data_IF_624923834602
#
_entry.id   IF_624923834602
#
_cell.length_a   1.000
_cell.length_b   1.000
_cell.length_c   1.000
_cell.angle_alpha   90.00
_cell.angle_beta   90.00
_cell.angle_gamma   90.00
#
_symmetry.space_group_name_H-M   'P 1'
#
loop_
_entity.id
_entity.type
_entity.pdbx_description
1 polymer ?
#
# COMPACT_ATOMS: atom_id res chain seq x y z
N UNK A 1 16.38 -23.74 -30.39
CA UNK A 1 17.97 -24.70 -30.84
C UNK A 1 18.71 -24.34 -29.23
N UNK A 2 18.53 -25.97 -29.40
CA UNK A 2 19.37 -26.85 -27.75
C UNK A 2 20.93 -26.22 -28.11
N UNK A 3 21.46 -25.68 -27.38
CA UNK A 3 23.39 -25.71 -27.65
C UNK A 3 23.76 -26.56 -26.69
N UNK A 4 24.77 -27.65 -27.01
CA UNK A 4 25.36 -28.59 -25.54
C UNK A 4 27.18 -28.81 -26.58
N UNK A 5 27.72 -27.76 -25.42
CA UNK A 5 29.04 -28.25 -26.14
C UNK A 5 29.76 -27.66 -27.02
N UNK A 6 29.04 -26.51 -27.70
CA UNK A 6 29.05 -25.70 -28.95
C UNK A 6 28.30 -26.39 -30.28
N UNK A 7 27.79 -27.81 -30.00
CA UNK A 7 27.17 -28.20 -31.10
C UNK A 7 25.84 -27.36 -31.01
N UNK A 8 25.32 -27.52 -32.15
CA UNK A 8 23.76 -26.81 -32.02
C UNK A 8 22.56 -28.13 -32.49
N UNK A 9 21.80 -27.98 -31.71
CA UNK A 9 20.82 -28.66 -31.89
C UNK A 9 18.89 -28.41 -32.05
N UNK A 10 18.65 -28.66 -33.36
CA UNK A 10 17.32 -27.98 -33.17
C UNK A 10 16.14 -29.55 -32.43
N UNK A 11 15.41 -28.23 -31.62
CA UNK A 11 14.35 -29.71 -31.04
C UNK A 11 13.29 -30.43 -31.92
N UNK A 12 12.86 -30.86 -32.14
CA UNK A 12 11.51 -31.14 -33.24
C UNK A 12 10.40 -32.15 -32.60
N UNK A 13 10.37 -32.40 -31.69
CA UNK A 13 9.60 -33.22 -30.60
C UNK A 13 10.04 -32.88 -29.06
N UNK A 14 8.87 -32.27 -28.61
CA UNK A 14 9.08 -31.92 -27.17
C UNK A 14 7.94 -32.65 -26.35
N UNK A 15 7.85 -33.86 -25.44
CA UNK A 15 6.92 -34.42 -24.73
C UNK A 15 7.08 -34.71 -23.04
N UNK A 16 6.16 -33.17 -22.57
CA UNK A 16 6.39 -33.30 -21.36
C UNK A 16 5.96 -34.07 -20.43
N UNK A 17 5.09 -34.96 -20.66
CA UNK A 17 4.69 -36.09 -20.24
C UNK A 17 5.62 -36.78 -19.26
N UNK A 18 6.50 -37.57 -20.82
CA UNK A 18 7.52 -38.13 -20.65
C UNK A 18 8.83 -37.49 -20.18
N UNK A 19 8.89 -36.50 -20.17
CA UNK A 19 10.31 -35.44 -20.15
C UNK A 19 11.36 -35.89 -21.26
N UNK A 20 11.08 -35.93 -22.38
CA UNK A 20 12.13 -36.42 -23.19
C UNK A 20 12.05 -35.41 -24.62
N UNK A 21 12.83 -34.46 -24.93
CA UNK A 21 13.05 -33.82 -26.35
C UNK A 21 13.70 -34.88 -27.00
N UNK A 22 13.28 -34.82 -28.67
CA UNK A 22 13.89 -35.44 -29.76
C UNK A 22 14.39 -33.65 -30.34
N UNK A 23 16.10 -34.16 -30.83
CA UNK A 23 16.27 -33.62 -31.67
C UNK A 23 17.03 -33.99 -32.41
N UNK A 24 17.58 -32.82 -33.58
CA UNK A 24 18.22 -33.30 -34.82
C UNK A 24 19.44 -32.70 -34.38
N UNK A 25 20.81 -32.83 -35.40
CA UNK A 25 21.51 -32.22 -35.46
C UNK A 25 21.79 -31.49 -36.44
N UNK A 26 22.10 -29.95 -36.46
CA UNK A 26 22.09 -29.09 -37.09
C UNK A 26 22.77 -27.48 -36.68
N UNK A 27 23.66 -26.97 -37.93
CA UNK A 27 24.02 -25.63 -37.88
C UNK A 27 23.23 -24.97 -38.41
N UNK A 28 22.28 -23.69 -37.63
CA UNK A 28 21.78 -22.82 -38.31
C UNK A 28 22.08 -21.27 -37.80
N UNK A 29 22.20 -20.60 -38.48
CA UNK A 29 22.55 -19.03 -38.45
C UNK A 29 22.14 -17.86 -37.36
N UNK A 30 21.31 -19.07 -36.48
CA UNK A 30 19.93 -18.11 -35.54
C UNK A 30 20.13 -18.63 -34.23
N UNK A 31 19.98 -18.50 -33.26
CA UNK A 31 19.30 -18.47 -32.01
C UNK A 31 18.14 -18.49 -30.91
N UNK A 32 17.30 -19.10 -30.30
CA UNK A 32 16.23 -18.86 -29.99
C UNK A 32 16.27 -18.07 -28.38
N UNK A 33 15.52 -17.18 -28.35
CA UNK A 33 14.80 -16.45 -27.25
C UNK A 33 13.57 -16.65 -26.59
N UNK A 34 13.44 -17.35 -25.63
CA UNK A 34 12.35 -17.69 -24.71
C UNK A 34 11.48 -16.18 -24.39
N UNK A 35 10.19 -16.56 -24.88
CA UNK A 35 9.43 -15.28 -24.20
C UNK A 35 8.12 -15.67 -23.88
N UNK A 36 8.01 -15.61 -22.31
CA UNK A 36 7.04 -15.96 -20.99
C UNK A 36 6.26 -14.55 -21.02
N UNK A 37 5.14 -15.29 -20.21
CA UNK A 37 4.08 -14.20 -19.90
C UNK A 37 4.20 -14.33 -18.11
N UNK A 38 4.10 -13.81 -17.16
CA UNK A 38 4.05 -14.33 -16.08
C UNK A 38 2.90 -13.17 -15.41
N UNK A 39 2.37 -14.17 -14.09
CA UNK A 39 1.33 -12.93 -13.31
C UNK A 39 1.29 -13.44 -11.96
N UNK A 40 1.07 -12.69 -10.69
CA UNK A 40 1.08 -12.68 -9.37
C UNK A 40 -0.37 -12.65 -8.75
N UNK A 41 -0.79 -13.80 -7.93
CA UNK A 41 -2.14 -13.76 -7.86
C UNK A 41 -1.77 -13.26 -5.73
N UNK A 42 -2.01 -12.12 -5.27
CA UNK A 42 -1.70 -12.19 -3.44
C UNK A 42 -2.69 -13.06 -2.80
N UNK A 43 -2.37 -14.43 -2.03
CA UNK A 43 -3.13 -15.26 -1.68
C UNK A 43 -3.23 -14.71 0.03
N UNK A 44 -2.71 -14.16 0.95
CA UNK A 44 -2.09 -13.39 1.93
C UNK A 44 -1.67 -12.32 2.05
N UNK A 45 -1.84 -11.39 2.46
CA UNK A 45 -0.88 -10.21 3.24
C UNK A 45 -0.45 -10.47 4.73
N UNK A 46 0.80 -10.90 4.88
CA UNK A 46 1.89 -10.96 6.43
C UNK A 46 1.88 -10.19 6.87
N UNK A 47 2.64 -8.66 6.33
CA UNK A 47 3.04 -7.49 7.05
C UNK A 47 2.81 -6.43 5.97
N UNK A 48 2.93 -4.80 6.50
CA UNK A 48 2.50 -4.16 6.01
C UNK A 48 3.36 -2.81 6.46
N UNK A 49 4.02 -1.94 5.65
CA UNK A 49 4.37 -0.93 6.10
C UNK A 49 4.30 0.40 5.36
N UNK A 50 4.43 1.94 5.26
CA UNK A 50 4.89 2.65 5.13
C UNK A 50 6.42 2.81 4.74
N UNK A 51 7.54 3.33 3.18
CA UNK A 51 8.38 3.70 3.54
C UNK A 51 8.64 4.62 2.71
N UNK A 52 9.48 6.07 2.89
CA UNK A 52 9.14 7.47 2.46
C UNK A 52 8.13 7.20 2.16
N UNK A 53 7.62 7.85 0.61
CA UNK A 53 6.54 7.89 -0.41
C UNK A 53 6.15 6.56 -0.78
N UNK A 54 5.74 5.58 -0.17
CA UNK A 54 5.26 3.90 -0.53
C UNK A 54 4.94 3.36 0.48
N UNK A 55 4.20 2.11 0.17
CA UNK A 55 3.73 1.16 0.74
C UNK A 55 4.17 -0.18 0.12
N UNK A 56 5.15 -0.83 1.49
CA UNK A 56 5.60 -1.99 0.81
C UNK A 56 5.29 -3.02 2.13
N UNK A 57 4.42 -4.10 1.55
CA UNK A 57 3.53 -5.51 1.41
C UNK A 57 4.72 -6.52 1.15
N UNK A 58 4.63 -7.46 2.39
CA UNK A 58 4.90 -9.19 2.62
C UNK A 58 3.72 -9.94 2.55
N UNK A 59 3.80 -11.06 1.72
CA UNK A 59 2.39 -12.07 1.43
C UNK A 59 3.05 -13.26 1.08
N UNK A 60 2.01 -13.55 0.82
CA UNK A 60 2.20 -15.06 0.48
C UNK A 60 1.49 -15.27 -1.36
N UNK A 61 2.74 -15.05 -2.18
CA UNK A 61 1.98 -15.15 -4.00
C UNK A 61 2.19 -16.59 -3.81
N UNK A 62 0.48 -16.51 -5.11
CA UNK A 62 0.79 -17.77 -6.37
C UNK A 62 1.56 -16.93 -7.69
N UNK A 63 2.61 -17.46 -8.35
CA UNK A 63 3.13 -17.16 -9.13
C UNK A 63 2.97 -17.98 -10.40
N UNK A 64 2.18 -17.50 -11.64
CA UNK A 64 2.09 -18.60 -12.78
C UNK A 64 2.97 -18.01 -14.23
N UNK A 65 3.61 -18.67 -14.49
CA UNK A 65 4.98 -18.41 -15.86
C UNK A 65 4.10 -19.07 -17.17
N UNK A 66 3.70 -18.62 -18.06
CA UNK A 66 3.68 -19.52 -19.34
C UNK A 66 4.36 -18.80 -20.46
N UNK A 67 5.14 -20.42 -20.93
CA UNK A 67 6.33 -19.92 -22.12
C UNK A 67 4.79 -19.52 -23.30
N UNK A 68 5.13 -18.64 -23.65
CA UNK A 68 3.91 -18.22 -25.22
C UNK A 68 4.27 -18.49 -26.33
N UNK A 69 5.99 -18.05 -26.10
CA UNK A 69 6.88 -18.53 -27.95
C UNK A 69 8.24 -18.15 -27.61
N UNK A 70 8.63 -17.99 -28.30
CA UNK A 70 10.12 -17.73 -29.05
C UNK A 70 10.35 -16.83 -29.92
N UNK A 71 11.09 -15.79 -30.04
CA UNK A 71 11.90 -15.21 -31.03
C UNK A 71 13.19 -15.83 -31.67
N UNK A 72 13.29 -16.00 -33.05
CA UNK A 72 14.26 -16.84 -33.90
C UNK A 72 15.57 -15.28 -34.01
N UNK A 73 16.83 -15.10 -33.20
CA UNK A 73 17.65 -13.90 -33.49
C UNK A 73 18.70 -14.47 -34.35
N UNK A 74 19.03 -13.75 -35.37
CA UNK A 74 20.45 -13.87 -35.98
C UNK A 74 21.86 -13.80 -35.34
N UNK A 75 22.69 -14.91 -34.43
CA UNK A 75 23.59 -15.16 -34.26
C UNK A 75 24.92 -14.35 -33.60
N UNK A 76 25.20 -13.54 -34.81
CA UNK A 76 26.17 -12.23 -34.72
C UNK A 76 25.38 -10.92 -34.90
N UNK A 77 24.35 -10.67 -35.30
CA UNK A 77 23.74 -9.58 -35.56
C UNK A 77 22.20 -9.07 -34.28
N UNK A 78 22.05 -10.19 -33.39
CA UNK A 78 20.62 -10.00 -32.77
C UNK A 78 19.57 -9.85 -33.37
N UNK A 79 19.70 -9.39 -34.90
CA UNK A 79 18.46 -8.95 -35.89
C UNK A 79 17.16 -10.19 -35.24
N UNK A 80 16.04 -9.57 -35.10
CA UNK A 80 15.07 -10.89 -35.08
C UNK A 80 14.49 -11.15 -36.40
N UNK A 81 14.65 -12.38 -36.71
CA UNK A 81 14.60 -12.88 -37.64
C UNK A 81 12.86 -13.64 -38.15
N UNK A 82 12.33 -13.94 -36.63
CA UNK A 82 11.54 -14.72 -36.90
C UNK A 82 10.61 -14.67 -35.17
N UNK A 83 9.34 -14.83 -35.19
CA UNK A 83 8.60 -14.88 -34.06
C UNK A 83 7.74 -16.35 -34.36
N UNK A 84 7.63 -17.21 -32.90
CA UNK A 84 6.54 -18.84 -33.26
C UNK A 84 6.20 -18.54 -32.02
N UNK A 85 4.51 -18.87 -31.65
CA UNK A 85 4.22 -18.69 -30.32
C UNK A 85 4.14 -20.55 -30.19
N UNK A 86 3.55 -20.67 -29.16
CA UNK A 86 4.10 -22.27 -28.53
C UNK A 86 2.53 -21.74 -27.58
N UNK A 87 2.14 -23.02 -27.34
CA UNK A 87 1.05 -23.58 -26.35
C UNK A 87 1.60 -24.98 -25.37
N UNK A 88 2.30 -23.85 -24.27
CA UNK A 88 2.69 -24.96 -23.52
C UNK A 88 1.97 -24.24 -21.95
N UNK A 89 1.70 -25.73 -21.19
CA UNK A 89 0.84 -25.40 -20.09
C UNK A 89 1.78 -24.70 -18.84
N UNK A 90 0.54 -23.42 -18.35
CA UNK A 90 1.61 -22.99 -17.25
C UNK A 90 2.07 -23.18 -16.35
N UNK A 91 3.24 -23.05 -15.84
CA UNK A 91 3.74 -23.33 -14.60
C UNK A 91 3.55 -22.73 -13.55
N UNK A 92 2.50 -23.24 -12.59
CA UNK A 92 1.93 -22.16 -10.92
C UNK A 92 2.73 -23.13 -9.52
N UNK A 93 3.17 -22.10 -9.03
CA UNK A 93 3.40 -22.52 -7.71
C UNK A 93 3.00 -21.16 -6.85
N UNK A 94 3.37 -21.57 -5.36
CA UNK A 94 3.11 -20.71 -4.05
C UNK A 94 4.22 -20.20 -3.40
N UNK A 95 4.76 -19.39 -2.99
CA UNK A 95 5.96 -18.41 -2.20
C UNK A 95 5.56 -17.54 -2.01
N UNK A 96 6.75 -16.86 -1.30
CA UNK A 96 6.10 -15.87 -0.37
C UNK A 96 7.63 -14.60 -1.44
N UNK A 97 6.73 -13.34 -1.24
CA UNK A 97 7.38 -12.46 -1.52
C UNK A 97 6.90 -10.80 -0.92
N UNK A 98 7.44 -10.00 -1.27
CA UNK A 98 7.28 -8.48 -0.98
C UNK A 98 6.93 -7.48 -2.24
N UNK A 99 6.32 -6.82 -2.13
CA UNK A 99 6.01 -5.77 -3.29
C UNK A 99 6.04 -4.60 -2.98
N UNK A 100 5.86 -3.27 -3.65
CA UNK A 100 6.15 -1.99 -3.34
C UNK A 100 5.09 -1.26 -4.50
N UNK A 101 3.78 -0.91 -3.53
CA UNK A 101 2.66 0.14 -4.20
C UNK A 101 2.69 1.29 -4.58
N UNK A 102 2.89 1.96 -5.58
CA UNK A 102 3.65 2.99 -6.59
C UNK A 102 1.87 3.88 -6.78
N UNK A 103 2.38 4.86 -6.10
CA UNK A 103 0.79 5.93 -6.12
C UNK A 103 0.97 6.29 -7.88
N UNK A 104 -0.37 6.63 -7.90
CA UNK A 104 -0.55 7.31 -9.41
C UNK A 104 -0.03 8.44 -9.66
N UNK A 105 -0.03 9.88 -8.63
CA UNK A 105 0.94 10.89 -9.04
C UNK A 105 2.27 10.41 -9.20
N UNK A 106 2.93 9.48 -8.76
CA UNK A 106 4.25 9.21 -9.64
C UNK A 106 4.19 8.47 -10.76
N UNK A 107 3.17 7.87 -11.21
CA UNK A 107 2.80 7.42 -12.53
C UNK A 107 2.74 8.56 -13.41
N UNK A 108 1.44 9.77 -13.04
CA UNK A 108 1.70 11.16 -13.72
C UNK A 108 2.78 12.06 -13.97
N UNK A 109 3.50 12.48 -12.96
CA UNK A 109 4.39 12.85 -12.67
C UNK A 109 5.49 12.16 -14.13
N UNK A 110 5.74 10.98 -14.15
CA UNK A 110 6.56 10.38 -15.06
C UNK A 110 5.83 10.49 -16.90
N UNK A 111 4.83 10.14 -16.80
CA UNK A 111 4.25 10.45 -17.63
C UNK A 111 4.06 12.28 -18.52
N UNK A 112 4.16 13.08 -17.27
CA UNK A 112 4.20 14.36 -18.01
C UNK A 112 5.24 14.67 -18.48
N UNK A 113 6.69 14.21 -17.70
CA UNK A 113 7.63 14.94 -18.50
C UNK A 113 8.05 13.88 -20.01
N UNK A 114 7.15 13.28 -20.35
CA UNK A 114 6.80 11.90 -21.52
C UNK A 114 7.97 10.70 -21.56
N UNK A 115 8.12 10.81 -20.20
CA UNK A 115 8.68 9.28 -19.59
C UNK A 115 8.10 7.96 -20.12
N UNK A 116 8.66 6.69 -20.17
CA UNK A 116 7.77 5.76 -20.27
C UNK A 116 7.37 4.98 -18.96
N UNK A 117 6.50 5.29 -18.08
CA UNK A 117 6.32 4.66 -16.82
C UNK A 117 6.22 3.43 -16.53
N UNK A 118 5.21 2.07 -17.27
CA UNK A 118 6.01 0.85 -17.17
C UNK A 118 7.67 0.52 -17.95
N UNK A 119 8.35 1.00 -18.69
CA UNK A 119 9.37 0.43 -18.59
C UNK A 119 10.60 1.17 -17.40
N UNK A 120 10.03 2.30 -16.57
CA UNK A 120 10.24 2.67 -15.60
C UNK A 120 10.19 1.66 -14.58
N UNK A 121 9.30 1.40 -14.21
CA UNK A 121 9.10 0.32 -12.96
C UNK A 121 9.62 -1.29 -13.39
N UNK A 122 9.67 -1.21 -14.68
CA UNK A 122 10.14 -2.73 -15.28
C UNK A 122 11.51 -2.58 -15.07
N UNK A 123 12.35 -1.41 -15.32
CA UNK A 123 13.60 -1.28 -14.95
C UNK A 123 13.72 -1.48 -13.67
N UNK A 124 13.40 -0.61 -12.93
CA UNK A 124 13.75 -0.69 -11.03
C UNK A 124 13.01 -1.82 -10.84
N UNK A 125 12.92 -2.86 -11.18
CA UNK A 125 12.51 -4.46 -11.06
C UNK A 125 13.68 -4.83 -11.29
N UNK A 126 14.34 -5.39 -12.23
CA UNK A 126 15.52 -5.42 -12.95
C UNK A 126 16.59 -5.07 -12.09
N UNK A 127 17.03 -3.67 -11.37
CA UNK A 127 17.62 -3.18 -11.44
C UNK A 127 17.84 -3.75 -9.63
N UNK A 128 16.82 -3.47 -9.01
CA UNK A 128 16.61 -3.79 -7.17
C UNK A 128 16.88 -5.77 -7.45
N UNK A 129 16.48 -6.82 -7.92
CA UNK A 129 16.83 -8.40 -8.42
C UNK A 129 18.15 -7.85 -8.82
N UNK A 130 18.56 -7.11 -8.92
CA UNK A 130 20.62 -7.12 -9.72
C UNK A 130 21.47 -6.70 -8.44
N UNK A 131 21.07 -6.23 -7.50
CA UNK A 131 21.23 -5.49 -6.42
C UNK A 131 20.99 -6.49 -4.92
N UNK A 132 20.04 -6.99 -4.97
CA UNK A 132 19.70 -7.94 -3.89
C UNK A 132 20.97 -8.44 -3.34
N UNK A 133 21.74 -9.34 -4.46
CA UNK A 133 22.49 -10.28 -3.49
C UNK A 133 23.51 -9.67 -3.03
N UNK A 134 23.96 -8.11 -2.88
CA UNK A 134 24.59 -7.34 -1.75
C UNK A 134 23.83 -7.22 -0.48
N UNK A 135 22.76 -7.83 -0.34
CA UNK A 135 22.06 -7.69 0.97
C UNK A 135 21.41 -8.86 1.72
N UNK A 136 21.87 -9.59 1.03
CA UNK A 136 21.23 -11.17 0.93
C UNK A 136 22.42 -12.10 0.55
N UNK A 137 22.86 -13.26 1.03
CA UNK A 137 23.91 -14.16 0.38
C UNK A 137 23.01 -15.41 -0.42
N UNK A 138 22.56 -14.78 -1.31
CA UNK A 138 21.61 -15.43 -2.98
C UNK A 138 22.56 -15.62 -4.00
N UNK A 139 22.05 -15.86 -5.32
CA UNK A 139 22.18 -15.85 -6.51
C UNK A 139 20.98 -14.76 -6.92
N UNK A 140 21.68 -13.97 -7.77
CA UNK A 140 20.24 -13.37 -8.69
C UNK A 140 19.14 -14.75 -8.73
N UNK A 141 19.41 -15.57 -9.12
CA UNK A 141 18.90 -16.20 -9.97
C UNK A 141 17.80 -17.19 -8.78
N UNK A 142 17.70 -16.59 -7.48
CA UNK A 142 16.74 -17.40 -6.22
C UNK A 142 15.59 -16.58 -6.39
N UNK A 143 15.81 -15.36 -7.02
CA UNK A 143 14.77 -13.97 -7.15
C UNK A 143 13.85 -14.04 -8.07
N UNK A 144 12.56 -13.81 -8.12
CA UNK A 144 11.41 -13.75 -9.01
C UNK A 144 11.22 -12.12 -9.02
N UNK A 145 10.53 -11.73 -10.26
CA UNK A 145 9.96 -10.03 -9.90
C UNK A 145 8.99 -10.38 -11.14
N UNK A 146 8.21 -8.97 -11.00
CA UNK A 146 7.44 -8.59 -12.15
C UNK A 146 6.41 -7.92 -11.85
N UNK A 147 6.84 -6.37 -12.74
CA UNK A 147 6.13 -4.96 -12.62
C UNK A 147 4.70 -4.97 -13.60
N UNK A 148 3.65 -4.76 -12.44
CA UNK A 148 2.49 -3.79 -13.32
C UNK A 148 2.50 -2.51 -13.15
N UNK A 149 1.79 -2.14 -14.15
CA UNK A 149 1.62 -0.45 -14.44
C UNK A 149 -0.46 -0.15 -13.79
N UNK A 150 -0.85 -1.96 -13.09
CA UNK A 150 -1.96 -2.00 -12.85
C UNK A 150 -2.48 -2.94 -12.60
N UNK A 151 -2.20 -3.76 -11.18
CA UNK A 151 -2.45 -4.96 -10.67
C UNK A 151 -4.07 -5.28 -10.40
N UNK A 152 -4.42 -5.89 -11.09
CA UNK A 152 -5.63 -6.42 -11.00
C UNK A 152 -6.52 -6.57 -9.39
N UNK A 153 -5.65 -7.35 -8.55
CA UNK A 153 -6.03 -7.18 -7.21
C UNK A 153 -5.75 -6.27 -6.43
N UNK A 154 -4.86 -5.11 -6.65
CA UNK A 154 -4.45 -3.92 -5.98
C UNK A 154 -5.25 -2.70 -6.29
N UNK A 155 -5.56 -2.70 -7.73
CA UNK A 155 -5.95 -1.46 -8.34
C UNK A 155 -5.22 -0.43 -8.23
N UNK A 156 -3.34 -0.52 -8.04
CA UNK A 156 -2.81 0.20 -8.04
C UNK A 156 -1.44 -0.31 -8.76
N UNK A 157 -0.66 0.92 -9.33
CA UNK A 157 0.68 0.09 -9.69
C UNK A 157 1.50 -0.88 -9.11
N UNK A 158 2.52 -1.63 -9.19
CA UNK A 158 2.86 -2.16 -8.23
C UNK A 158 4.45 -3.29 -9.17
N UNK A 159 5.16 -2.97 -7.72
CA UNK A 159 6.87 -4.08 -7.84
C UNK A 159 7.06 -5.07 -7.46
N UNK A 160 6.54 -6.53 -7.88
CA UNK A 160 6.74 -7.67 -6.90
C UNK A 160 8.12 -8.49 -7.05
N UNK A 161 8.96 -8.47 -5.83
CA UNK A 161 9.97 -9.35 -5.96
C UNK A 161 9.40 -10.56 -4.86
N UNK A 162 9.93 -11.69 -5.28
CA UNK A 162 9.54 -13.28 -4.78
C UNK A 162 10.73 -13.73 -4.73
N UNK A 163 10.68 -15.18 -4.07
CA UNK A 163 11.23 -16.06 -3.60
C UNK A 163 11.36 -17.40 -4.80
N UNK A 164 12.51 -17.15 -5.39
CA UNK A 164 12.33 -18.12 -6.54
C UNK A 164 11.85 -19.36 -6.39
N UNK A 165 11.25 -20.17 -5.16
CA UNK A 165 11.57 -21.24 -5.02
C UNK A 165 9.85 -21.69 -4.04
N UNK A 166 9.20 -22.94 -4.44
CA UNK A 166 8.06 -23.04 -4.14
C UNK A 166 8.03 -23.29 -2.67
N UNK A 167 7.15 -22.45 -2.14
CA UNK A 167 6.99 -22.55 -0.13
C UNK A 167 7.82 -21.68 -0.03
N UNK A 168 8.59 -20.72 -0.66
CA UNK A 168 9.68 -19.89 0.24
C UNK A 168 10.90 -20.18 0.78
N UNK A 169 11.72 -19.21 0.45
CA UNK A 169 13.25 -19.65 1.56
C UNK A 169 13.58 -18.80 2.40
N UNK A 170 13.26 -17.75 2.25
CA UNK A 170 12.98 -16.84 3.40
C UNK A 170 14.30 -15.55 2.44
N UNK A 171 13.64 -15.16 1.54
CA UNK A 171 14.76 -13.84 0.98
C UNK A 171 14.20 -12.70 0.58
N UNK A 172 12.52 -12.94 0.24
CA UNK A 172 11.78 -11.99 0.59
C UNK A 172 11.53 -11.35 1.82
N UNK A 173 11.03 -12.25 2.64
CA UNK A 173 11.40 -11.04 4.23
C UNK A 173 12.39 -10.61 4.83
N UNK A 174 13.12 -11.15 4.38
CA UNK A 174 14.88 -10.03 4.39
C UNK A 174 14.93 -8.84 3.45
N UNK A 175 14.38 -9.01 2.33
CA UNK A 175 14.11 -8.16 1.32
C UNK A 175 12.96 -7.07 1.86
N UNK A 176 12.34 -7.27 2.43
CA UNK A 176 11.17 -6.48 2.65
C UNK A 176 11.94 -5.79 4.20
N UNK A 177 12.34 -5.94 4.84
CA UNK A 177 13.37 -5.39 5.80
C UNK A 177 14.06 -4.44 5.57
N UNK A 178 14.73 -5.01 4.46
CA UNK A 178 15.68 -3.75 3.81
C UNK A 178 15.41 -2.66 2.69
N UNK A 179 14.46 -3.04 2.49
CA UNK A 179 13.71 -2.31 0.76
C UNK A 179 14.03 -0.84 0.88
N UNK A 180 14.22 -0.15 1.86
CA UNK A 180 14.30 0.90 1.42
C UNK A 180 16.50 1.22 1.30
N UNK A 181 16.97 0.64 1.81
CA UNK A 181 18.84 0.49 1.67
C UNK A 181 18.58 0.11 0.17
N UNK A 182 17.63 -1.23 -0.13
CA UNK A 182 18.22 -1.34 -1.34
C UNK A 182 17.39 -0.95 -2.40
N UNK A 183 16.29 -0.06 -2.11
CA UNK A 183 15.97 0.83 -3.38
C UNK A 183 16.68 1.62 -3.76
N UNK A 184 17.64 2.11 -2.03
CA UNK A 184 19.05 3.44 -2.23
C UNK A 184 20.11 3.08 -2.91
N UNK A 185 20.51 1.83 -3.10
CA UNK A 185 21.47 1.46 -3.54
C UNK A 185 21.17 1.07 -5.42
N UNK A 186 19.72 0.69 -5.44
CA UNK A 186 19.50 0.26 -7.09
C UNK A 186 18.94 1.95 -7.86
N UNK A 187 19.08 2.82 -6.63
CA UNK A 187 19.13 4.17 -7.72
C UNK A 187 20.63 4.54 -7.99
N UNK A 188 21.43 4.28 -6.78
CA UNK A 188 22.97 4.64 -7.38
C UNK A 188 23.48 4.24 -8.43
N UNK A 189 23.45 2.80 -8.15
CA UNK A 189 23.32 1.88 -10.05
C UNK A 189 22.78 2.54 -11.13
N UNK A 190 21.97 2.76 -11.00
CA UNK A 190 21.21 3.03 -12.55
C UNK A 190 21.68 4.78 -12.62
N UNK A 191 22.06 6.10 -11.66
CA UNK A 191 22.16 7.14 -11.60
C UNK A 191 23.63 7.05 -12.08
N UNK A 192 24.65 6.37 -11.56
CA UNK A 192 26.01 6.28 -12.00
C UNK A 192 26.44 5.37 -13.18
N UNK A 193 25.53 4.47 -13.75
CA UNK A 193 26.15 3.94 -14.86
C UNK A 193 26.01 4.87 -15.75
N UNK A 194 27.26 4.72 -16.62
CA UNK A 194 27.22 6.15 -17.89
C UNK A 194 26.23 5.60 -19.02
N UNK A 195 25.99 4.68 -19.34
CA UNK A 195 24.60 4.33 -20.60
C UNK A 195 23.61 5.41 -20.83
N UNK A 196 23.19 5.63 -21.78
CA UNK A 196 21.80 6.74 -21.63
C UNK A 196 20.79 5.40 -21.62
N UNK A 197 20.51 4.62 -22.57
CA UNK A 197 19.11 4.17 -22.41
C UNK A 197 18.58 2.71 -21.46
N UNK A 198 20.17 2.63 -20.92
CA UNK A 198 20.07 1.23 -20.46
C UNK A 198 21.22 0.16 -20.76
N UNK A 199 21.50 -0.85 -19.95
CA UNK A 199 22.55 -1.73 -20.37
C UNK A 199 22.53 -3.08 -18.97
N UNK A 200 23.20 -4.09 -19.70
CA UNK A 200 23.17 -5.41 -18.76
C UNK A 200 24.02 -5.08 -17.36
N UNK A 201 24.85 -3.66 -17.21
CA UNK A 201 25.01 -3.44 -16.11
C UNK A 201 24.40 -2.32 -15.18
N UNK A 202 23.50 -2.30 -15.74
CA UNK A 202 22.31 -1.36 -14.57
C UNK A 202 20.92 -2.07 -14.74
N UNK A 203 19.98 -2.34 -15.98
CA UNK A 203 19.02 -1.98 -15.90
C UNK A 203 18.16 -3.37 -17.14
N UNK A 204 19.08 -4.26 -17.56
CA UNK A 204 18.55 -5.37 -18.37
C UNK A 204 18.86 -7.01 -17.30
N UNK A 205 17.52 -7.57 -17.51
CA UNK A 205 17.83 -8.59 -17.18
C UNK A 205 17.95 -9.99 -18.05
N UNK A 206 19.00 -10.85 -18.04
CA UNK A 206 18.89 -12.12 -18.47
C UNK A 206 17.54 -12.81 -18.30
N UNK A 207 17.31 -12.47 -17.57
CA UNK A 207 15.32 -13.65 -16.99
C UNK A 207 14.70 -13.02 -17.77
N UNK A 208 14.53 -11.77 -18.45
CA UNK A 208 13.16 -10.73 -18.89
C UNK A 208 12.88 -11.81 -20.07
N UNK A 209 11.20 -12.16 -19.65
CA UNK A 209 10.72 -12.63 -20.63
C UNK A 209 10.03 -11.79 -21.98
N UNK A 210 9.32 -11.13 -21.12
CA UNK A 210 9.42 -9.43 -22.60
C UNK A 210 11.07 -8.98 -23.46
N UNK A 211 12.19 -9.51 -22.80
CA UNK A 211 12.65 -9.27 -23.69
C UNK A 211 13.75 -8.13 -23.92
N UNK A 212 13.64 -7.33 -22.13
CA UNK A 212 13.97 -6.22 -22.05
C UNK A 212 13.31 -5.15 -22.75
N UNK A 213 12.36 -5.17 -23.10
CA UNK A 213 11.38 -3.99 -23.70
C UNK A 213 10.07 -4.28 -23.01
N UNK A 214 9.47 -2.90 -22.71
CA UNK A 214 9.94 -1.85 -22.34
C UNK A 214 11.04 -1.26 -21.37
N UNK A 215 11.87 -0.33 -21.33
CA UNK A 215 13.09 -0.42 -20.51
C UNK A 215 12.96 1.42 -20.78
N UNK A 216 12.98 2.03 -19.76
CA UNK A 216 13.32 3.14 -19.62
C UNK A 216 14.17 3.72 -18.26
N UNK A 217 15.74 3.94 -18.73
CA UNK A 217 16.18 4.57 -17.57
C UNK A 217 15.98 5.48 -16.88
N UNK A 218 15.66 6.55 -17.53
CA UNK A 218 15.40 7.70 -16.81
C UNK A 218 14.31 7.72 -16.69
N UNK A 219 13.27 7.15 -16.42
CA UNK A 219 11.75 6.79 -15.56
C UNK A 219 12.27 5.89 -14.37
N UNK A 220 12.90 4.99 -14.61
CA UNK A 220 13.09 4.16 -13.37
C UNK A 220 14.13 5.16 -12.23
N UNK A 221 14.99 5.78 -12.81
CA UNK A 221 15.62 6.82 -12.00
C UNK A 221 14.50 8.16 -11.08
N UNK A 222 13.67 8.57 -11.87
CA UNK A 222 12.59 9.69 -11.67
C UNK A 222 11.94 8.69 -10.60
N UNK A 223 11.38 7.61 -10.99
CA UNK A 223 10.57 6.82 -9.86
C UNK A 223 10.76 6.53 -8.65
N UNK A 224 12.38 6.32 -8.56
CA UNK A 224 13.61 5.89 -7.60
C UNK A 224 13.46 7.26 -6.69
N UNK A 225 13.72 8.41 -7.52
CA UNK A 225 13.88 9.10 -6.41
C UNK A 225 12.15 9.96 -5.88
N UNK A 226 11.30 9.79 -6.61
CA UNK A 226 10.05 9.93 -5.54
C UNK A 226 10.10 8.74 -4.53
N UNK A 227 9.56 7.87 -4.99
CA UNK A 227 9.54 6.68 -3.88
C UNK A 227 10.96 6.84 -3.00
N UNK A 228 11.80 7.30 -2.60
CA UNK A 228 13.01 7.06 -1.85
C UNK A 228 12.51 9.17 -1.25
N UNK A 229 11.44 9.44 -1.39
CA UNK A 229 11.54 10.82 -1.00
C UNK A 229 12.41 11.63 -1.37
N UNK A 230 13.18 12.15 -1.91
CA UNK A 230 14.19 12.78 -2.87
C UNK A 230 13.62 13.65 -3.24
N UNK A 231 12.27 13.79 -3.34
CA UNK A 231 10.95 14.50 -4.55
C UNK A 231 9.84 14.42 -3.72
N UNK A 232 9.18 16.05 -3.82
CA UNK A 232 8.07 15.96 -3.08
C UNK A 232 7.32 14.86 -4.52
N UNK A 233 5.67 14.45 -3.82
CA UNK A 233 5.09 14.31 -4.90
C UNK A 233 4.00 15.35 -5.46
N UNK A 234 3.83 15.55 -6.19
CA UNK A 234 3.63 16.44 -7.04
C UNK A 234 1.78 16.54 -6.84
N UNK A 235 1.28 17.93 -6.26
CA UNK A 235 -0.27 17.87 -6.17
C UNK A 235 -1.22 17.81 -7.50
N UNK A 236 -1.58 16.84 -7.75
CA UNK A 236 -2.35 16.38 -8.74
C UNK A 236 -4.03 16.17 -7.91
N UNK A 237 -4.26 17.56 -7.65
CA UNK A 237 -5.99 17.52 -7.20
C UNK A 237 -6.67 17.96 -8.61
N UNK A 238 -6.99 16.41 -9.14
CA UNK A 238 -7.91 16.47 -10.81
C UNK A 238 -8.44 14.77 -10.82
N UNK A 239 -9.76 14.56 -9.94
CA UNK A 239 -10.39 14.03 -10.87
C UNK A 239 -11.48 13.10 -10.05
N UNK A 240 -12.83 13.54 -10.01
CA UNK A 240 -13.88 12.90 -9.25
C UNK A 240 -14.33 11.47 -10.03
N UNK A 241 -14.75 10.83 -8.92
CA UNK A 241 -15.34 9.17 -9.47
C UNK A 241 -15.62 8.77 -8.90
N UNK A 242 -17.26 8.70 -8.26
CA UNK A 242 -18.30 8.23 -7.50
C UNK A 242 -17.83 6.27 -6.98
N UNK A 243 -18.40 6.05 -5.85
CA UNK A 243 -18.52 4.85 -5.26
C UNK A 243 -19.40 4.27 -5.86
N UNK A 244 -19.65 2.81 -6.34
CA UNK A 244 -21.06 1.72 -6.35
C UNK A 244 -20.08 0.57 -5.62
N UNK A 245 -20.88 -0.28 -4.67
CA UNK A 245 -21.55 -0.80 -4.01
C UNK A 245 -21.70 -2.39 -5.05
N UNK A 246 -21.45 -3.74 -4.25
CA UNK A 246 -22.80 -4.60 -3.50
C UNK A 246 -21.97 -5.33 -3.16
N UNK A 247 -22.08 -6.70 -2.29
CA UNK A 247 -22.91 -7.64 -1.63
C UNK A 247 -22.68 -8.13 -0.47
N UNK A 248 -23.89 -8.35 0.29
CA UNK A 248 -24.61 -9.41 0.95
C UNK A 248 -23.66 -9.76 2.51
N UNK A 249 -24.81 -10.13 3.38
CA UNK A 249 -24.47 -10.83 4.49
C UNK A 249 -24.37 -12.64 4.64
N UNK A 250 -23.94 -12.76 5.90
CA UNK A 250 -23.86 -13.79 6.93
C UNK A 250 -24.26 -14.12 8.08
N UNK A 251 -25.19 -14.29 8.67
CA UNK A 251 -26.09 -14.76 9.87
C UNK A 251 -25.14 -15.44 11.16
N UNK A 252 -25.60 -14.66 12.07
CA UNK A 252 -25.09 -15.06 13.65
C UNK A 252 -25.07 -16.18 13.96
N UNK A 253 -24.32 -16.74 15.22
CA UNK A 253 -24.82 -17.10 16.20
C UNK A 253 -24.87 -16.31 17.73
N UNK A 254 -26.43 -16.68 18.49
CA UNK A 254 -26.77 -16.02 19.63
C UNK A 254 -25.78 -15.16 20.32
N UNK A 255 -26.46 -14.26 21.10
CA UNK A 255 -26.06 -13.31 21.69
C UNK A 255 -25.87 -13.61 23.22
N UNK A 256 -24.78 -13.70 23.61
CA UNK A 256 -24.66 -13.31 25.26
C UNK A 256 -25.20 -12.67 26.33
N UNK A 257 -25.39 -12.80 27.52
CA UNK A 257 -26.05 -11.76 28.49
C UNK A 257 -24.91 -10.63 28.27
N UNK A 258 -25.46 -8.97 28.85
CA UNK A 258 -25.39 -7.36 28.78
C UNK A 258 -24.15 -7.38 29.24
N UNK A 259 -22.96 -7.29 29.01
CA UNK A 259 -21.69 -7.28 28.95
C UNK A 259 -21.62 -5.28 29.34
N UNK A 260 -21.09 -5.07 29.78
CA UNK A 260 -20.74 -3.36 29.87
C UNK A 260 -20.54 -3.47 28.29
N UNK A 261 -20.81 -2.55 27.86
CA UNK A 261 -20.09 -2.03 26.44
C UNK A 261 -18.93 -1.42 26.61
N UNK A 262 -17.76 -1.99 25.53
CA UNK A 262 -16.47 -2.06 25.63
C UNK A 262 -16.68 -0.62 24.50
N UNK A 263 -16.61 0.71 24.85
CA UNK A 263 -16.04 1.57 23.99
C UNK A 263 -15.28 2.47 24.13
N UNK A 264 -14.79 2.60 22.87
CA UNK A 264 -12.99 3.46 23.05
C UNK A 264 -13.72 4.77 22.24
N UNK A 265 -12.66 5.67 22.64
CA UNK A 265 -12.94 6.88 21.86
C UNK A 265 -11.01 7.32 21.09
N UNK A 266 -11.22 7.51 19.97
CA UNK A 266 -9.80 7.38 19.09
C UNK A 266 -9.49 8.76 18.45
N UNK A 267 -8.20 8.76 18.41
CA UNK A 267 -7.57 10.26 17.72
C UNK A 267 -6.13 9.58 17.18
N UNK A 268 -5.74 10.09 16.07
CA UNK A 268 -4.43 10.20 16.22
C UNK A 268 -3.90 11.87 15.02
N UNK A 269 -2.51 11.88 15.20
CA UNK A 269 -1.47 12.80 14.36
C UNK A 269 -0.80 12.12 13.53
N UNK A 270 -0.44 13.29 12.17
CA UNK A 270 0.36 12.54 11.26
C UNK A 270 1.82 12.72 11.38
N UNK A 271 2.96 12.65 10.99
CA UNK A 271 3.94 13.53 10.49
C UNK A 271 4.79 14.04 9.91
N UNK A 272 3.37 13.89 8.61
CA UNK A 272 3.43 14.87 7.59
C UNK A 272 2.09 15.65 7.18
N UNK A 273 2.25 16.84 6.37
CA UNK A 273 0.88 17.27 6.13
C UNK A 273 0.34 16.72 4.76
N UNK A 274 -0.83 17.02 4.09
CA UNK A 274 -1.22 16.66 3.07
C UNK A 274 -0.46 16.98 1.65
N UNK A 275 -0.18 18.21 1.57
CA UNK A 275 0.46 19.10 0.72
C UNK A 275 1.46 17.60 0.54
N UNK A 276 2.64 17.63 1.13
CA UNK A 276 3.61 16.96 1.29
C UNK A 276 3.54 15.67 1.17
N UNK A 277 2.70 14.53 0.69
CA UNK A 277 2.29 13.37 0.22
C UNK A 277 1.22 13.37 -1.21
N UNK A 278 1.38 14.71 -1.69
CA UNK A 278 0.43 15.16 -3.49
C UNK A 278 -0.83 15.41 -2.87
N UNK A 279 -1.73 15.33 -1.71
CA UNK A 279 -2.76 15.64 -1.48
C UNK A 279 -3.91 14.83 -0.40
N UNK A 280 -4.64 14.84 -0.08
CA UNK A 280 -5.63 14.56 0.73
C UNK A 280 -6.19 12.85 0.10
N UNK A 281 -5.59 12.91 -1.09
CA UNK A 281 -5.94 11.42 -1.64
C UNK A 281 -5.03 9.88 -1.00
N UNK A 282 -4.03 11.06 -0.15
CA UNK A 282 -3.21 9.91 0.16
C UNK A 282 -2.76 9.98 1.66
N UNK A 283 -3.67 9.78 2.03
CA UNK A 283 -3.42 10.16 3.37
C UNK A 283 -3.01 8.81 4.44
N UNK A 284 -2.90 7.69 3.56
CA UNK A 284 -2.03 6.69 4.34
C UNK A 284 -0.58 6.86 3.87
N UNK A 285 0.04 7.50 3.74
CA UNK A 285 1.22 8.35 3.52
C UNK A 285 1.67 9.44 4.22
N UNK A 286 1.01 9.89 4.95
CA UNK A 286 1.04 10.52 6.52
C UNK A 286 1.97 10.52 7.03
N UNK A 287 1.85 9.42 7.44
CA UNK A 287 2.32 8.09 8.65
C UNK A 287 1.43 8.79 9.75
N UNK A 288 1.77 8.03 10.90
CA UNK A 288 1.17 7.97 12.43
C UNK A 288 2.53 8.60 13.11
N UNK A 289 2.14 9.77 14.11
CA UNK A 289 3.43 10.22 14.86
C UNK A 289 2.77 9.43 16.25
N UNK A 290 1.48 9.96 16.80
CA UNK A 290 1.23 9.27 17.75
C UNK A 290 -0.12 8.85 17.78
N UNK A 291 -1.15 7.96 18.46
CA UNK A 291 -1.98 7.47 18.60
C UNK A 291 -2.55 7.25 19.84
N UNK A 292 -4.22 7.86 20.05
CA UNK A 292 -4.68 8.01 21.75
C UNK A 292 -5.79 7.12 21.87
N UNK A 293 -6.16 5.59 22.32
CA UNK A 293 -6.94 5.60 22.60
C UNK A 293 -7.43 6.01 24.11
N UNK A 294 -8.59 6.20 24.45
CA UNK A 294 -9.33 6.30 25.50
C UNK A 294 -10.38 5.42 25.80
N UNK A 295 -10.43 4.93 27.29
CA UNK A 295 -11.20 3.70 27.16
C UNK A 295 -12.62 4.20 28.27
N UNK A 296 -13.56 3.84 27.83
CA UNK A 296 -14.92 4.31 28.44
C UNK A 296 -14.96 5.56 28.85
N UNK A 297 -15.48 6.20 29.55
CA UNK A 297 -15.96 7.69 29.98
C UNK A 297 -15.16 8.19 30.85
N UNK A 298 -13.94 7.58 30.94
CA UNK A 298 -12.88 7.80 32.15
C UNK A 298 -11.90 8.51 31.85
N UNK A 299 -11.04 8.58 32.22
CA UNK A 299 -9.33 8.89 32.06
C UNK A 299 -8.35 7.89 32.01
N UNK A 300 -9.07 6.72 31.48
CA UNK A 300 -8.00 5.78 30.91
C UNK A 300 -7.07 5.86 29.63
N UNK A 301 -6.28 6.60 29.19
CA UNK A 301 -6.01 6.94 27.94
C UNK A 301 -4.53 6.13 27.78
N UNK A 302 -4.64 5.09 26.82
CA UNK A 302 -3.17 4.65 25.82
C UNK A 302 -2.87 5.02 25.08
N UNK A 303 -1.32 5.31 24.68
CA UNK A 303 -0.44 6.20 24.07
C UNK A 303 0.19 4.95 23.00
N UNK A 304 0.23 5.32 21.66
CA UNK A 304 0.55 4.50 20.57
C UNK A 304 1.66 5.37 20.06
N UNK A 305 3.10 5.19 19.80
CA UNK A 305 4.15 5.40 18.81
C UNK A 305 3.54 4.66 17.01
N UNK A 306 4.46 4.91 16.37
CA UNK A 306 4.22 4.05 15.39
C UNK A 306 4.82 3.06 15.13
N UNK A 307 5.42 2.50 16.03
CA UNK A 307 6.36 1.03 16.48
C UNK A 307 5.02 0.41 17.23
N UNK A 308 4.12 0.61 17.89
CA UNK A 308 3.24 0.05 18.23
C UNK A 308 1.78 -0.41 17.86
N UNK A 309 1.80 0.29 16.52
CA UNK A 309 -0.01 0.72 15.85
C UNK A 309 -0.17 -0.89 15.51
N UNK A 310 0.60 -1.98 15.53
CA UNK A 310 -0.16 -3.45 15.65
C UNK A 310 -1.23 -3.94 16.94
N UNK A 311 -0.76 -3.64 18.07
CA UNK A 311 -0.82 -3.47 19.24
C UNK A 311 -2.53 -2.32 19.32
N UNK A 312 -2.02 -1.00 18.60
CA UNK A 312 -3.37 0.01 18.38
C UNK A 312 -4.53 -1.00 17.78
N UNK A 313 -3.93 -1.96 16.15
CA UNK A 313 -5.08 -2.07 15.84
C UNK A 313 -5.85 -3.57 16.53
N UNK A 314 -4.88 -4.36 17.66
CA UNK A 314 -5.55 -4.96 17.97
C UNK A 314 -6.73 -4.74 19.21
N UNK A 315 -6.22 -3.58 20.00
CA UNK A 315 -6.62 -2.97 20.80
C UNK A 315 -8.35 -2.10 20.27
N UNK A 316 -8.22 -1.83 19.40
CA UNK A 316 -9.41 -1.79 18.67
C UNK A 316 -10.35 -2.22 18.21
N UNK A 317 -9.94 -3.66 17.80
CA UNK A 317 -10.70 -4.66 17.78
C UNK A 317 -11.82 -5.40 18.59
N UNK A 318 -10.79 -5.01 19.75
CA UNK A 318 -11.26 -5.08 21.29
C UNK A 318 -12.83 -4.75 21.36
N UNK A 319 -13.02 -3.61 20.80
CA UNK A 319 -13.93 -2.64 21.73
C UNK A 319 -15.38 -3.01 20.25
N UNK A 320 -16.17 -2.88 21.41
CA UNK A 320 -17.81 -3.27 21.07
C UNK A 320 -18.07 -1.50 20.02
N UNK A 321 -17.78 -0.64 20.60
CA UNK A 321 -17.64 0.46 19.52
C UNK A 321 -16.22 1.27 19.61
N UNK A 322 -16.03 1.99 18.83
CA UNK A 322 -14.62 3.17 18.46
C UNK A 322 -15.48 4.39 18.21
N UNK A 323 -15.28 5.24 18.56
CA UNK A 323 -15.92 6.51 18.37
C UNK A 323 -14.80 7.60 18.19
N UNK A 324 -15.09 8.48 17.07
CA UNK A 324 -14.03 9.55 16.83
C UNK A 324 -14.20 10.95 16.22
N UNK A 325 -13.96 11.18 15.86
CA UNK A 325 -13.99 13.03 15.24
C UNK A 325 -13.63 12.90 13.44
N UNK A 326 -14.21 12.26 12.77
CA UNK A 326 -13.50 12.20 11.51
C UNK A 326 -12.59 10.78 11.13
N UNK A 327 -12.40 10.15 11.98
CA UNK A 327 -12.25 8.86 11.93
C UNK A 327 -12.46 7.74 10.66
N UNK A 328 -13.28 7.31 10.30
CA UNK A 328 -13.43 6.82 9.12
C UNK A 328 -12.83 7.53 7.82
N UNK A 329 -12.83 8.89 7.71
CA UNK A 329 -12.44 9.48 6.18
C UNK A 329 -11.18 9.96 6.92
N UNK A 330 -10.28 10.07 7.93
CA UNK A 330 -8.88 10.29 7.89
C UNK A 330 -8.23 9.18 8.55
N UNK A 331 -8.47 9.34 10.00
CA UNK A 331 -7.72 8.50 10.79
C UNK A 331 -7.38 6.40 10.26
N UNK A 332 -8.71 6.24 10.00
CA UNK A 332 -8.92 4.90 9.25
C UNK A 332 -8.06 4.77 7.93
N UNK A 333 -7.98 5.93 7.31
CA UNK A 333 -7.38 6.07 6.17
C UNK A 333 -5.88 6.26 6.20
N UNK A 334 -5.35 6.75 7.76
CA UNK A 334 -3.67 6.62 7.49
C UNK A 334 -3.21 5.20 8.02
N UNK A 335 -4.21 4.51 9.00
CA UNK A 335 -4.10 3.27 9.72
C UNK A 335 -3.83 2.14 8.49
N UNK A 336 -4.64 2.51 7.27
CA UNK A 336 -4.61 1.67 6.26
C UNK A 336 -3.08 1.27 5.39
N UNK A 337 -2.25 2.17 6.04
CA UNK A 337 -0.56 1.45 5.34
C UNK A 337 -0.01 0.80 6.43
N UNK A 338 -0.36 0.84 7.65
CA UNK A 338 -0.15 -0.21 8.39
C UNK A 338 -0.56 -1.58 8.59
N UNK A 339 -1.85 -2.01 7.96
CA UNK A 339 -2.61 -2.94 8.27
C UNK A 339 -3.35 -3.37 6.84
N UNK A 340 -3.40 -4.65 6.97
CA UNK A 340 -4.27 -5.32 5.91
C UNK A 340 -5.87 -5.50 6.23
N UNK A 341 -6.12 -5.02 7.79
CA UNK A 341 -7.11 -5.20 8.07
C UNK A 341 -8.17 -4.14 7.57
N UNK A 342 -9.49 -4.54 7.00
CA UNK A 342 -10.19 -3.42 7.10
C UNK A 342 -10.93 -3.11 8.02
N UNK A 343 -10.41 -1.39 8.32
CA UNK A 343 -11.24 -0.99 9.13
C UNK A 343 -12.48 -0.54 9.21
N UNK A 344 -13.20 -0.90 8.21
CA UNK A 344 -14.58 -0.27 7.65
C UNK A 344 -15.31 -1.51 8.86
N UNK A 345 -14.68 -3.13 8.90
CA UNK A 345 -15.30 -3.54 9.67
C UNK A 345 -15.65 -3.44 10.87
N UNK A 346 -15.25 -2.26 11.82
CA UNK A 346 -14.79 -2.16 12.95
C UNK A 346 -16.42 -1.03 13.16
N UNK A 347 -17.05 -1.66 14.35
CA UNK A 347 -18.48 -0.90 15.09
C UNK A 347 -18.12 0.80 15.24
N UNK A 348 -18.75 1.62 14.49
CA UNK A 348 -17.66 2.98 14.24
C UNK A 348 -18.74 3.74 14.20
N UNK A 349 -18.54 4.90 15.33
CA UNK A 349 -19.23 5.98 15.35
C UNK A 349 -18.63 7.38 15.06
N UNK A 350 -18.47 7.93 13.93
CA UNK A 350 -17.95 9.05 13.52
C UNK A 350 -18.99 9.88 14.21
N UNK A 351 -18.53 11.67 14.68
CA UNK A 351 -19.46 11.91 15.50
C UNK A 351 -19.55 13.23 13.83
N UNK A 352 -18.31 13.52 12.54
CA UNK A 352 -18.45 14.39 12.04
C UNK A 352 -19.83 13.94 11.15
N UNK A 353 -19.18 12.69 10.83
CA UNK A 353 -20.27 12.15 9.75
C UNK A 353 -21.63 12.31 10.24
N UNK A 354 -21.76 12.00 11.48
CA UNK A 354 -23.74 11.89 11.94
C UNK A 354 -24.17 14.06 11.92
N UNK A 355 -23.04 14.49 12.20
CA UNK A 355 -22.83 16.35 12.01
C UNK A 355 -23.66 16.60 10.10
N UNK A 356 -22.40 16.41 9.72
CA UNK A 356 -22.58 16.75 8.14
C UNK A 356 -24.09 15.92 7.47
N UNK A 357 -24.45 14.82 8.37
CA UNK A 357 -25.76 13.86 7.40
C UNK A 357 -26.48 14.73 8.08
N UNK A 358 -26.61 15.22 9.01
CA UNK A 358 -28.21 16.19 9.26
C UNK A 358 -27.77 18.07 9.24
N UNK A 359 -26.84 18.58 8.91
CA UNK A 359 -26.47 20.04 8.54
C UNK A 359 -26.25 20.04 7.17
N UNK A 360 -25.80 19.24 6.58
CA UNK A 360 -25.38 19.25 5.09
C UNK A 360 -23.97 20.00 4.75
N UNK A 361 -23.08 20.49 5.88
CA UNK A 361 -22.18 21.14 6.17
C UNK A 361 -21.33 20.73 7.06
N UNK A 362 -19.81 20.58 7.58
CA UNK A 362 -19.16 20.42 8.22
C UNK A 362 -18.91 21.19 9.64
N UNK A 363 -18.70 20.97 10.56
CA UNK A 363 -18.05 21.54 11.85
C UNK A 363 -16.87 21.37 11.90
N UNK A 364 -15.73 22.19 12.88
CA UNK A 364 -14.98 21.39 13.34
C UNK A 364 -14.83 20.84 14.72
N UNK A 365 -14.19 19.94 15.68
CA UNK A 365 -14.34 19.67 16.91
C UNK A 365 -14.35 20.93 17.36
N UNK A 366 -13.47 21.69 17.76
CA UNK A 366 -13.22 22.84 18.40
C UNK A 366 -14.55 23.71 18.31
N UNK A 367 -15.13 23.99 16.96
CA UNK A 367 -16.29 24.93 16.90
C UNK A 367 -17.54 24.03 18.04
N UNK A 368 -17.42 22.93 17.53
CA UNK A 368 -18.53 21.79 18.82
C UNK A 368 -18.27 21.77 20.04
N UNK A 369 -16.80 21.66 20.67
CA UNK A 369 -16.50 21.98 21.88
C UNK A 369 -16.64 23.19 22.50
N UNK A 370 -16.40 24.21 21.74
CA UNK A 370 -17.10 25.71 22.72
C UNK A 370 -17.65 26.16 22.70
N UNK A 371 -19.11 25.52 21.58
CA UNK A 371 -20.40 25.84 21.78
C UNK A 371 -20.82 24.77 22.79
N UNK A 372 -20.64 24.07 22.88
CA UNK A 372 -21.61 22.49 23.77
C UNK A 372 -20.77 22.43 25.10
N UNK A 373 -19.10 22.67 25.10
CA UNK A 373 -18.87 22.49 26.30
C UNK A 373 -18.54 23.71 27.05
N UNK A 374 -18.12 24.58 26.09
CA UNK A 374 -17.45 26.00 26.45
C UNK A 374 -16.38 25.63 26.53
N UNK A 375 -15.47 25.03 25.94
CA UNK A 375 -14.32 24.28 26.22
C UNK A 375 -13.50 24.80 24.32
N UNK A 376 -12.41 25.78 24.05
CA UNK A 376 -11.62 26.10 23.34
C UNK A 376 -10.69 25.00 22.88
N UNK A 377 -10.08 24.52 22.12
CA UNK A 377 -8.94 24.15 21.46
C UNK A 377 -7.55 24.91 21.81
N UNK A 378 -6.60 24.80 21.79
CA UNK A 378 -5.35 25.75 22.14
C UNK A 378 -4.24 25.96 21.04
N UNK A 379 -4.48 24.63 20.47
CA UNK A 379 -3.59 24.35 18.71
C UNK A 379 -4.25 23.72 17.48
N UNK A 380 -3.82 23.53 16.53
CA UNK A 380 -3.79 23.11 15.45
C UNK A 380 -3.39 21.67 14.84
N UNK A 381 -3.82 21.20 13.95
CA UNK A 381 -3.40 19.69 13.29
C UNK A 381 -1.87 20.49 12.51
N UNK A 382 -1.61 21.63 12.19
CA UNK A 382 -0.10 22.16 11.54
C UNK A 382 0.75 22.17 13.08
N UNK A 383 0.59 22.55 14.29
CA UNK A 383 1.17 22.54 15.15
C UNK A 383 2.08 21.17 15.58
N UNK A 384 0.74 20.43 15.54
CA UNK A 384 1.01 18.70 16.05
C UNK A 384 2.30 17.95 14.86
N UNK A 385 2.46 18.09 13.42
CA UNK A 385 3.18 18.08 12.77
C UNK A 385 4.69 19.04 13.18
N UNK A 386 4.48 20.08 13.64
CA UNK A 386 5.90 20.66 13.75
C UNK A 386 6.14 20.33 14.95
N UNK A 387 5.39 19.38 16.20
CA UNK A 387 6.13 19.20 17.49
C UNK A 387 6.65 17.86 17.67
N UNK A 388 6.33 16.69 16.44
CA UNK A 388 6.55 16.02 15.69
C UNK A 388 8.19 16.10 15.47
N UNK A 389 8.00 16.89 14.32
CA UNK A 389 9.63 17.56 14.25
C UNK A 389 10.82 17.76 14.85
N UNK A 390 10.00 18.65 15.89
CA UNK A 390 10.89 19.24 16.71
C UNK A 390 11.57 18.14 18.20
N UNK A 391 10.42 16.80 17.98
CA UNK A 391 10.72 16.11 18.52
C UNK A 391 10.07 16.29 20.47
N UNK A 392 9.72 17.33 20.36
CA UNK A 392 8.39 17.74 21.41
C UNK A 392 7.28 16.61 21.94
N UNK A 393 7.54 15.66 22.03
CA UNK A 393 6.32 14.51 22.56
C UNK A 393 5.37 14.71 23.86
N UNK A 394 5.59 15.37 24.63
CA UNK A 394 5.03 15.95 25.65
C UNK A 394 3.79 16.96 25.42
N UNK A 395 3.71 17.89 24.44
CA UNK A 395 2.75 18.58 23.88
C UNK A 395 1.94 18.26 22.31
N UNK A 396 2.99 17.44 22.22
CA UNK A 396 2.18 16.75 20.88
C UNK A 396 0.94 15.22 21.51
N UNK A 397 1.40 14.55 22.46
CA UNK A 397 0.59 13.37 23.18
C UNK A 397 -0.50 13.96 23.81
N UNK A 398 -0.26 15.29 24.27
CA UNK A 398 -1.02 15.84 25.36
C UNK A 398 -2.54 16.61 24.29
N UNK A 399 -1.79 16.86 22.98
CA UNK A 399 -2.88 17.54 22.20
C UNK A 399 -3.82 16.69 21.66
N UNK A 400 -3.07 15.30 21.38
CA UNK A 400 -3.77 14.48 20.53
C UNK A 400 -4.96 13.79 22.07
N UNK A 401 -4.49 13.63 23.55
CA UNK A 401 -5.14 13.22 24.28
C UNK A 401 -6.53 14.04 24.80
N UNK A 402 -5.92 15.85 24.08
CA UNK A 402 -7.37 16.42 24.83
C UNK A 402 -8.22 16.65 23.31
N UNK A 403 -7.96 16.06 22.48
CA UNK A 403 -8.59 15.67 21.11
C UNK A 403 -9.55 14.30 21.52
N UNK A 404 -9.20 13.56 22.07
CA UNK A 404 -9.61 12.48 22.62
C UNK A 404 -10.68 12.46 23.51
N UNK A 405 -10.41 13.64 24.41
CA UNK A 405 -10.74 13.96 25.92
C UNK A 405 -12.38 14.88 25.34
N UNK A 406 -12.01 16.06 24.24
CA UNK A 406 -13.28 16.73 24.24
C UNK A 406 -14.25 15.32 23.02
N UNK A 407 -13.66 14.85 22.12
CA UNK A 407 -14.67 13.80 21.40
C UNK A 407 -15.34 12.95 22.36
N UNK A 408 -14.58 12.43 23.31
CA UNK A 408 -15.43 11.79 24.53
C UNK A 408 -16.45 12.66 25.27
N UNK A 409 -16.07 13.41 25.69
CA UNK A 409 -17.24 14.56 26.04
C UNK A 409 -18.17 15.21 25.74
N UNK A 410 -18.19 15.45 23.93
CA UNK A 410 -18.79 15.65 23.22
C UNK A 410 -19.74 14.62 22.95
N UNK A 411 -19.26 13.28 22.68
CA UNK A 411 -20.12 11.97 22.79
C UNK A 411 -21.26 12.13 24.06
N UNK A 412 -20.70 12.21 24.83
CA UNK A 412 -21.62 12.32 26.53
C UNK A 412 -22.40 13.14 26.38
N UNK A 413 -22.04 14.53 26.21
CA UNK A 413 -23.01 15.30 26.43
C UNK A 413 -24.22 15.13 25.24
N UNK A 414 -23.94 14.34 24.45
CA UNK A 414 -25.16 14.60 22.75
C UNK A 414 -26.20 13.20 23.34
N UNK A 415 -25.09 11.91 24.37
CA UNK A 415 -25.57 11.10 24.76
C UNK A 415 -27.08 11.71 26.08
N UNK A 416 -26.54 12.40 26.93
CA UNK A 416 -27.36 12.59 28.42
C UNK A 416 -28.04 13.93 28.27
N UNK A 417 -27.41 14.40 27.00
CA UNK A 417 -28.76 16.08 26.77
C UNK A 417 -29.48 15.79 25.40
N UNK A 418 -29.63 15.24 24.68
CA UNK A 418 -29.99 14.66 23.54
C UNK A 418 -29.96 15.85 22.37
N UNK A 419 -28.85 17.09 22.48
CA UNK A 419 -28.34 17.59 21.54
C UNK A 419 -26.92 18.33 21.56
N UNK A 420 -26.77 18.58 20.35
CA UNK A 420 -25.01 19.20 21.07
C UNK A 420 -25.89 21.66 20.10
N UNK A 421 -24.70 21.78 20.74
CA UNK A 421 -24.71 23.36 20.11
C UNK A 421 -23.68 23.62 19.33
N UNK A 422 -24.15 24.99 18.28
CA UNK A 422 -23.25 25.16 17.31
C UNK A 422 -24.01 26.52 16.84
N UNK A 423 -22.74 27.54 16.56
CA UNK A 423 -22.61 28.88 16.08
C UNK A 423 -23.33 28.70 14.33
N UNK A 424 -24.39 29.30 14.29
CA UNK A 424 -24.42 29.41 12.48
C UNK A 424 -23.66 30.74 11.72
N UNK A 425 -23.86 30.42 10.61
CA UNK A 425 -23.58 31.85 9.55
C UNK A 425 -23.91 33.07 10.15
N UNK A 426 -24.49 33.79 11.14
CA UNK A 426 -24.89 34.55 12.23
C UNK A 426 -24.18 35.01 13.55
N UNK A 427 -23.97 33.82 13.91
CA UNK A 427 -22.94 33.97 15.21
C UNK A 427 -24.32 33.73 15.75
N UNK A 428 -25.41 33.08 15.82
CA UNK A 428 -26.54 32.50 16.62
C UNK A 428 -26.14 31.13 17.03
N UNK A 429 -26.76 31.03 18.44
CA UNK A 429 -26.55 29.56 19.08
C UNK A 429 -27.71 28.75 18.43
N UNK A 430 -27.22 27.61 17.68
CA UNK A 430 -28.33 26.24 17.00
C UNK A 430 -28.14 25.63 17.93
N UNK A 431 -28.98 24.92 18.67
CA UNK A 431 -29.19 22.98 19.09
C UNK A 431 -29.49 22.28 17.50
N UNK A 432 -28.56 21.27 17.83
CA UNK A 432 -28.70 20.09 16.68
C UNK A 432 -29.36 18.78 17.54
N UNK A 433 -29.99 18.11 17.07
CA UNK A 433 -30.75 17.24 17.74
C UNK A 433 -29.76 15.71 17.33
N UNK A 434 -29.25 15.40 19.02
CA UNK A 434 -28.62 14.46 18.85
C UNK A 434 -29.28 12.56 19.39
N UNK A 435 -30.46 12.37 18.38
CA UNK A 435 -31.23 11.03 18.80
C UNK A 435 -30.24 9.83 19.16
N UNK A 436 -28.80 9.64 19.76
CA UNK A 436 -27.84 8.43 19.60
C UNK A 436 -28.51 8.17 20.85
N UNK A 437 -28.14 6.88 20.80
CA UNK A 437 -28.80 5.80 22.15
C UNK A 437 -27.49 5.00 22.06
N UNK A 438 -26.64 4.76 23.10
CA UNK A 438 -25.40 4.03 22.95
C UNK A 438 -26.05 2.48 23.08
N UNK A 439 -27.08 1.74 22.95
CA UNK A 439 -28.13 0.48 22.79
C UNK A 439 -28.32 0.22 21.35
N UNK A 440 -28.67 1.15 20.64
CA UNK A 440 -28.72 1.22 18.99
C UNK A 440 -27.72 1.22 18.11
N UNK A 441 -26.33 1.56 18.71
CA UNK A 441 -25.03 2.25 18.15
C UNK A 441 -24.04 0.68 18.46
N UNK A 442 -24.42 0.24 19.37
CA UNK A 442 -23.62 -1.45 19.71
C UNK A 442 -24.61 -2.08 18.98
N UNK A 443 -25.70 -2.64 19.28
CA UNK A 443 -26.89 -3.16 18.56
C UNK A 443 -26.65 -3.72 16.76
N UNK A 444 -26.44 -2.30 16.01
CA UNK A 444 -26.50 -2.42 14.77
C UNK A 444 -25.60 -3.29 14.28
N UNK A 445 -24.44 -3.85 14.76
CA UNK A 445 -23.31 -4.62 14.41
C UNK A 445 -23.51 -6.22 14.76
N UNK A 446 -24.18 -6.27 15.55
CA UNK A 446 -24.58 -7.72 15.85
C UNK A 446 -25.61 -8.32 15.36
N UNK A 447 -26.17 -7.69 14.14
CA UNK A 447 -27.83 -8.24 13.59
C UNK A 447 -26.94 -8.24 12.19
N UNK A 448 -25.90 -8.14 11.69
CA UNK A 448 -25.71 -7.95 10.17
C UNK A 448 -25.09 -9.19 9.60
#
# INVERSE_FOLDING_TARGET
IYLHRGQQYKVTELDLKNRLIRVVNGQVPYFTRVRSEKETTVLEVLKSKPIANFIVRLGRLRVTEQIVGYEKRRLFTQELLDQHTLELPPQTFETVGFWLEIEDAIAQAVRNVKLHFMGGIHALEHAAISMFPLFALCDRNDIGGIAYPLHPQLEKSAVFIYDGYPGGIGLAVRGYGIIEPLLGKTRELIASCSCDQGCPACIHSPKCGAGNKPLDKAAALLILRYLLGEMSLPDFSSREGTARGDHMPRLDPEAPEPQPLRIGFFDLETQRLADEVGGWQNKHLMRVSVAVLGRGFGEDYRVYREDELDQLIRDLQELDLVVGFNIKSFDYSVLQAYSSFDFKKLPTFDILEQIHRHLGFRLSLDHIAEHTLGEAKQADGIQAVRWFREGQWEPLIRYCQDDVRLTRDVFRHCLEKGYLVYADRRGNQVRLPTPWKLEDLAGAHKKG
#
